data_IF_427898687363
#
_entry.id   IF_427898687363
#
_cell.length_a   1.000
_cell.length_b   1.000
_cell.length_c   1.000
_cell.angle_alpha   90.00
_cell.angle_beta   90.00
_cell.angle_gamma   90.00
#
_symmetry.space_group_name_H-M   'P 1'
#
loop_
_entity.id
_entity.type
_entity.pdbx_description
1 polymer ?
#
# COMPACT_ATOMS: atom_id res chain seq x y z
N UNK A 1 1.79 11.29 41.73
CA UNK A 1 3.46 10.37 41.07
C UNK A 1 2.72 10.83 39.26
N UNK A 2 3.31 12.08 38.74
CA UNK A 2 3.18 13.06 37.89
C UNK A 2 4.06 11.61 36.32
N UNK A 3 3.74 11.01 35.90
CA UNK A 3 3.83 10.52 34.45
C UNK A 3 4.49 11.34 33.38
N UNK A 4 6.01 12.13 33.38
CA UNK A 4 6.53 12.93 32.09
C UNK A 4 6.65 11.44 31.33
N UNK A 5 5.27 11.94 30.31
CA UNK A 5 5.03 11.60 28.89
C UNK A 5 6.48 12.09 28.17
N UNK A 6 7.83 11.81 28.07
CA UNK A 6 8.58 12.75 26.92
C UNK A 6 8.54 12.14 25.79
N UNK A 7 7.93 13.62 25.27
CA UNK A 7 7.84 13.90 23.74
C UNK A 7 8.91 13.62 23.31
N UNK A 8 9.17 12.42 22.39
CA UNK A 8 10.41 12.06 21.60
C UNK A 8 9.73 13.19 20.07
N UNK A 9 10.75 14.07 20.84
CA UNK A 9 10.60 15.26 19.34
C UNK A 9 11.25 14.62 18.01
N UNK A 10 10.42 13.98 17.11
CA UNK A 10 10.08 13.45 15.94
C UNK A 10 11.02 14.07 14.79
N UNK A 11 12.48 14.12 14.62
CA UNK A 11 13.53 14.71 13.75
C UNK A 11 13.13 13.99 12.42
N UNK A 12 13.13 14.63 11.47
CA UNK A 12 12.81 14.07 10.23
C UNK A 12 14.11 13.71 9.56
N UNK A 13 14.35 12.64 8.88
CA UNK A 13 15.58 11.97 8.42
C UNK A 13 16.09 12.94 7.35
N UNK A 14 17.60 12.42 6.81
CA UNK A 14 17.99 13.61 6.24
C UNK A 14 17.51 13.44 4.64
N UNK A 15 16.74 12.38 4.23
CA UNK A 15 16.29 11.67 3.08
C UNK A 15 14.72 12.43 3.28
N UNK A 16 14.28 12.43 4.25
CA UNK A 16 13.02 12.93 4.16
C UNK A 16 13.06 14.65 4.27
N UNK A 17 13.95 15.31 4.99
CA UNK A 17 14.32 16.28 4.94
C UNK A 17 14.29 16.91 3.19
N UNK A 18 15.30 16.25 2.08
CA UNK A 18 15.51 16.54 1.24
C UNK A 18 14.29 16.06 -0.05
N UNK A 19 13.91 15.09 0.30
CA UNK A 19 12.35 14.70 -0.43
C UNK A 19 11.43 15.97 -0.09
N UNK A 20 11.29 16.55 1.11
CA UNK A 20 10.47 17.71 1.52
C UNK A 20 11.08 19.20 0.58
N UNK A 21 12.07 18.70 -0.01
CA UNK A 21 12.86 20.44 -0.38
C UNK A 21 12.70 20.05 -1.57
N UNK A 22 12.36 19.08 -2.54
CA UNK A 22 11.81 18.99 -3.93
C UNK A 22 11.25 17.97 -4.21
N UNK A 23 9.53 17.63 -3.33
CA UNK A 23 9.05 16.13 -3.65
C UNK A 23 8.28 15.86 -5.17
N UNK A 24 8.16 14.61 -5.17
CA UNK A 24 7.59 14.55 -7.42
C UNK A 24 6.88 14.94 -6.90
N UNK A 25 6.24 15.75 -8.60
CA UNK A 25 4.90 16.58 -8.63
C UNK A 25 4.10 15.49 -8.64
N UNK A 26 2.84 15.43 -8.02
CA UNK A 26 1.76 14.29 -8.28
C UNK A 26 -0.09 14.72 -8.48
N UNK A 27 0.78 15.95 -9.28
CA UNK A 27 -0.33 16.76 -9.09
C UNK A 27 -1.28 16.61 -10.18
N UNK A 28 -1.23 15.68 -11.05
CA UNK A 28 -1.89 14.99 -12.17
C UNK A 28 -2.35 13.42 -11.86
N UNK A 29 -2.11 13.08 -10.87
CA UNK A 29 -2.56 11.89 -10.20
C UNK A 29 -4.06 11.76 -9.47
N UNK A 30 -4.62 11.21 -10.32
CA UNK A 30 -6.30 10.92 -10.58
C UNK A 30 -6.89 9.16 -10.01
N UNK A 31 -7.56 8.68 -9.15
CA UNK A 31 -8.12 7.76 -9.51
C UNK A 31 -9.68 7.98 -10.87
N UNK A 32 -9.99 6.76 -10.87
CA UNK A 32 -11.16 6.62 -11.78
C UNK A 32 -12.16 6.74 -10.91
N UNK A 33 -12.97 7.68 -12.40
CA UNK A 33 -14.17 8.62 -12.32
C UNK A 33 -15.29 7.14 -11.19
N UNK A 34 -15.16 6.09 -12.09
CA UNK A 34 -16.13 4.93 -11.46
C UNK A 34 -15.96 5.26 -9.59
N UNK A 35 -14.77 5.31 -8.79
CA UNK A 35 -14.78 5.54 -7.54
C UNK A 35 -15.56 6.19 -6.50
N UNK A 36 -15.83 7.53 -7.43
CA UNK A 36 -16.89 8.73 -7.08
C UNK A 36 -17.72 7.82 -6.18
N UNK A 37 -18.61 7.18 -6.90
CA UNK A 37 -19.67 6.14 -6.30
C UNK A 37 -19.83 4.86 -5.99
N UNK A 38 -18.95 4.04 -6.35
CA UNK A 38 -18.77 2.81 -6.08
C UNK A 38 -19.06 2.34 -4.41
N UNK A 39 -19.52 1.56 -4.09
CA UNK A 39 -19.64 1.04 -2.34
C UNK A 39 -19.25 0.10 -2.50
N UNK A 40 -17.53 -0.50 -3.82
CA UNK A 40 -17.20 -1.69 -3.03
C UNK A 40 -15.60 -1.31 -3.99
N UNK A 41 -14.57 -0.85 -3.57
CA UNK A 41 -13.63 -0.56 -4.50
C UNK A 41 -12.03 -2.11 -4.05
N UNK A 42 -11.97 -2.50 -5.17
CA UNK A 42 -10.44 -2.71 -4.96
C UNK A 42 -8.95 -2.02 -5.56
N UNK A 43 -8.24 -1.62 -5.09
CA UNK A 43 -7.31 -0.82 -5.59
C UNK A 43 -5.99 -1.06 -5.38
N UNK A 44 -5.44 -1.70 -6.63
CA UNK A 44 -3.92 -2.45 -6.93
C UNK A 44 -2.93 -1.55 -6.82
N UNK A 45 -2.12 -1.35 -6.05
CA UNK A 45 -0.61 -0.74 -6.56
C UNK A 45 0.84 -1.80 -7.24
N UNK A 46 1.57 -1.65 -7.89
CA UNK A 46 2.30 -2.29 -8.54
C UNK A 46 3.20 -2.39 -7.81
N UNK A 47 4.21 -3.35 -7.88
CA UNK A 47 5.95 -2.72 -7.28
C UNK A 47 6.25 -1.99 -8.15
N UNK A 48 7.90 -1.58 -8.28
CA UNK A 48 8.47 -1.32 -9.06
C UNK A 48 8.62 -1.78 -10.10
N UNK A 49 8.82 -0.61 -11.56
CA UNK A 49 9.09 -1.88 -12.69
C UNK A 49 7.77 -1.27 -13.29
N UNK A 50 6.94 -0.95 -12.81
CA UNK A 50 5.10 -0.76 -13.89
C UNK A 50 4.03 -1.90 -13.53
N UNK A 51 2.93 -2.04 -14.02
CA UNK A 51 1.91 -2.89 -13.98
C UNK A 51 2.78 -4.06 -14.95
N UNK A 52 2.59 -5.53 -13.99
CA UNK A 52 3.08 -6.27 -14.68
C UNK A 52 1.72 -7.60 -14.84
N UNK A 53 2.27 -8.81 -15.45
CA UNK A 53 1.19 -10.02 -15.63
C UNK A 53 0.45 -10.42 -14.34
N UNK A 54 1.14 -10.22 -13.43
CA UNK A 54 0.77 -10.71 -11.68
C UNK A 54 -0.17 -9.22 -10.98
N UNK A 55 -0.22 -8.23 -11.51
CA UNK A 55 -0.96 -7.49 -11.09
C UNK A 55 -2.33 -7.46 -11.66
N UNK A 56 -2.37 -7.55 -12.91
CA UNK A 56 -3.40 -8.03 -14.44
C UNK A 56 -3.88 -9.43 -14.10
N UNK A 57 -3.35 -10.68 -13.57
CA UNK A 57 -3.96 -11.66 -13.22
C UNK A 57 -4.95 -11.84 -11.68
N UNK A 58 -4.31 -11.18 -10.98
CA UNK A 58 -4.37 -10.37 -9.54
C UNK A 58 -5.68 -9.70 -10.12
N UNK A 59 -6.16 -9.09 -10.86
CA UNK A 59 -7.37 -7.87 -11.17
C UNK A 59 -8.39 -8.64 -11.70
N UNK A 60 -7.81 -9.75 -12.64
CA UNK A 60 -8.84 -10.65 -12.78
C UNK A 60 -9.78 -11.57 -11.95
N UNK A 61 -8.45 -12.30 -11.12
CA UNK A 61 -9.01 -13.05 -10.00
C UNK A 61 -10.09 -11.98 -9.28
N UNK A 62 -9.90 -11.01 -8.89
CA UNK A 62 -10.93 -9.90 -8.13
C UNK A 62 -12.31 -10.07 -9.33
N UNK A 63 -12.34 -9.50 -10.38
CA UNK A 63 -13.38 -9.50 -10.66
C UNK A 63 -14.01 -11.31 -10.96
N UNK A 64 -13.31 -12.00 -11.19
CA UNK A 64 -14.13 -13.32 -11.34
C UNK A 64 -14.53 -13.82 -10.11
N UNK A 65 -13.97 -13.38 -8.43
CA UNK A 65 -14.50 -14.13 -7.29
C UNK A 65 -15.80 -13.11 -7.47
N UNK A 66 -15.83 -11.79 -7.74
CA UNK A 66 -16.44 -11.24 -7.29
C UNK A 66 -17.91 -11.27 -7.91
N UNK A 67 -18.10 -11.78 -9.68
CA UNK A 67 -18.92 -12.11 -10.66
C UNK A 67 -19.60 -13.56 -9.55
N UNK A 68 -18.41 -14.44 -9.28
CA UNK A 68 -19.36 -16.07 -8.89
C UNK A 68 -19.85 -15.48 -7.37
N UNK A 69 -20.01 -14.68 -6.59
CA UNK A 69 -20.31 -14.53 -5.38
C UNK A 69 -21.40 -13.08 -5.81
N UNK A 70 -21.91 -12.82 -6.96
CA UNK A 70 -22.86 -11.51 -7.32
C UNK A 70 -22.45 -10.01 -6.29
N UNK A 71 -20.99 -9.73 -6.19
CA UNK A 71 -20.57 -8.68 -5.33
C UNK A 71 -20.59 -7.83 -6.82
N UNK A 72 -20.86 -6.35 -6.63
CA UNK A 72 -20.40 -5.16 -7.51
C UNK A 72 -19.37 -4.25 -7.24
N UNK A 73 -17.93 -4.86 -7.47
CA UNK A 73 -16.41 -3.86 -6.92
C UNK A 73 -16.30 -3.21 -7.84
N UNK A 74 -15.73 -2.26 -7.89
CA UNK A 74 -14.80 -1.81 -8.67
C UNK A 74 -13.32 -1.82 -8.34
N UNK A 75 -12.99 -2.72 -9.71
CA UNK A 75 -11.36 -2.59 -9.55
C UNK A 75 -10.39 -2.53 -10.39
N UNK A 76 -9.42 -1.82 -10.05
CA UNK A 76 -8.09 -1.24 -10.85
C UNK A 76 -6.91 -1.30 -10.11
N UNK A 77 -6.14 -1.21 -10.85
CA UNK A 77 -4.59 -1.72 -11.05
C UNK A 77 -3.84 0.05 -11.50
N UNK A 78 -3.55 0.92 -10.53
CA UNK A 78 -3.31 2.11 -10.28
C UNK A 78 -1.65 2.33 -10.94
N UNK A 79 -1.51 2.27 -12.27
CA UNK A 79 -0.01 2.89 -12.69
C UNK A 79 0.47 3.97 -12.37
N UNK A 80 1.31 3.77 -11.35
CA UNK A 80 1.93 5.02 -10.91
C UNK A 80 3.76 5.18 -11.23
N UNK A 81 4.21 4.15 -12.49
CA UNK A 81 5.28 4.41 -12.64
C UNK A 81 6.15 5.37 -12.99
N UNK A 82 4.83 6.51 -13.89
CA UNK A 82 5.20 8.30 -14.22
C UNK A 82 5.86 9.10 -12.92
N UNK A 83 5.38 8.43 -11.38
CA UNK A 83 6.02 9.01 -10.43
C UNK A 83 7.42 8.54 -9.76
N UNK A 84 7.74 7.44 -10.62
CA UNK A 84 8.90 6.60 -9.82
C UNK A 84 10.00 7.15 -9.99
N UNK A 85 10.45 8.48 -9.63
CA UNK A 85 11.80 9.15 -9.62
C UNK A 85 13.06 8.68 -8.93
N UNK A 86 13.91 7.97 -9.40
CA UNK A 86 14.88 7.25 -8.60
C UNK A 86 14.32 6.69 -7.32
N UNK A 87 15.74 5.12 -6.93
CA UNK A 87 15.17 4.57 -5.84
C UNK A 87 15.33 4.97 -4.55
N UNK A 88 15.81 5.87 -4.04
CA UNK A 88 15.81 6.73 -2.65
C UNK A 88 14.47 7.56 -2.15
N UNK A 89 13.50 7.16 -3.37
CA UNK A 89 12.23 8.72 -3.12
C UNK A 89 11.12 7.70 -3.37
N UNK A 90 11.35 6.21 -3.86
CA UNK A 90 10.06 5.50 -3.92
C UNK A 90 9.46 5.26 -2.81
N UNK A 91 9.72 5.31 -1.66
CA UNK A 91 8.75 4.83 -0.04
C UNK A 91 7.93 6.50 -0.07
N UNK A 92 8.68 7.83 0.09
CA UNK A 92 8.28 9.09 0.04
C UNK A 92 7.03 9.51 -1.15
N UNK A 93 7.32 8.62 -2.24
CA UNK A 93 6.40 9.59 -3.49
C UNK A 93 4.96 8.36 -3.35
N UNK A 94 5.00 7.03 -2.85
CA UNK A 94 4.22 6.05 -2.40
C UNK A 94 3.45 6.57 -1.21
N UNK A 95 3.83 6.97 -0.83
CA UNK A 95 3.04 8.15 0.45
C UNK A 95 2.25 9.30 0.12
N UNK A 96 2.97 10.29 -0.34
CA UNK A 96 2.66 11.21 -0.95
C UNK A 96 1.51 10.77 -1.64
N UNK A 97 1.43 10.21 -2.74
CA UNK A 97 0.34 9.67 -3.64
C UNK A 97 -0.82 9.07 -2.73
N UNK A 98 -0.65 7.65 -1.75
CA UNK A 98 -1.41 7.44 -1.39
C UNK A 98 -2.48 8.26 -0.51
N UNK A 99 -1.69 9.04 0.64
CA UNK A 99 -2.25 10.40 1.14
C UNK A 99 -2.89 11.12 0.47
N UNK A 100 -2.76 11.29 -1.03
CA UNK A 100 -3.71 12.30 -2.04
C UNK A 100 -4.99 11.04 -2.77
N UNK A 101 -4.98 10.10 -2.53
CA UNK A 101 -5.86 9.07 -3.09
C UNK A 101 -6.82 8.62 -1.57
N UNK A 102 -6.49 8.50 -0.81
CA UNK A 102 -7.30 8.31 0.97
C UNK A 102 -7.98 9.43 0.81
N UNK A 103 -7.70 10.98 0.80
CA UNK A 103 -8.66 11.84 0.90
C UNK A 103 -9.71 11.98 -0.15
N UNK A 104 -9.20 11.74 -1.42
CA UNK A 104 -10.26 11.68 -2.69
C UNK A 104 -11.24 10.52 -2.42
N UNK A 105 -10.63 9.19 -1.82
CA UNK A 105 -11.82 7.87 -1.58
C UNK A 105 -12.73 8.59 -0.33
N UNK A 106 -12.21 9.37 0.14
CA UNK A 106 -13.19 9.57 1.98
C UNK A 106 -14.74 10.59 1.34
N UNK A 107 -13.86 11.16 0.43
CA UNK A 107 -15.26 11.77 -0.28
C UNK A 107 -16.39 10.79 -0.84
N UNK A 108 -16.64 9.84 -1.30
CA UNK A 108 -17.45 8.73 -1.59
C UNK A 108 -17.87 8.58 -0.30
N UNK A 109 -18.96 9.08 -0.06
CA UNK A 109 -20.08 8.87 1.19
C UNK A 109 -20.80 7.20 0.96
N UNK A 110 -21.02 6.66 -0.35
CA UNK A 110 -21.57 5.76 -0.66
C UNK A 110 -20.63 4.22 -0.26
N UNK A 111 -19.05 4.29 -0.23
CA UNK A 111 -18.39 3.25 -0.17
C UNK A 111 -18.37 2.34 1.20
N UNK A 112 -18.25 1.41 0.94
CA UNK A 112 -18.73 0.32 2.08
C UNK A 112 -17.50 -0.47 2.58
N UNK A 113 -16.91 -0.60 1.23
CA UNK A 113 -15.39 -1.56 1.37
C UNK A 113 -15.02 -0.93 0.68
N UNK A 114 -13.45 -0.93 1.22
CA UNK A 114 -11.95 -0.28 0.72
C UNK A 114 -11.48 -0.94 0.62
N UNK A 115 -11.02 -2.51 -0.19
CA UNK A 115 -9.57 -3.60 -0.42
C UNK A 115 -8.33 -2.83 -1.16
N UNK A 116 -7.57 -2.02 -0.87
CA UNK A 116 -6.13 -1.84 -0.87
C UNK A 116 -5.11 -3.24 -0.63
N UNK A 117 -4.45 -3.46 -2.36
CA UNK A 117 -3.78 -4.34 -2.28
C UNK A 117 -2.29 -3.46 -3.05
N UNK A 118 -1.00 -3.59 -2.55
CA UNK A 118 0.35 -3.31 -2.68
C UNK A 118 0.98 -4.50 -2.91
N UNK A 119 1.40 -4.03 -3.93
CA UNK A 119 3.12 -5.23 -4.16
C UNK A 119 4.41 -4.76 -3.66
N UNK A 120 5.62 -5.27 -2.75
CA UNK A 120 6.67 -4.60 -3.18
C UNK A 120 7.21 -2.69 -2.59
N UNK A 121 7.33 -2.04 -3.45
CA UNK A 121 6.75 -0.78 -3.37
C UNK A 121 6.17 -0.33 -3.19
N UNK A 122 4.98 -0.74 -3.97
CA UNK A 122 3.40 -0.46 -4.12
C UNK A 122 2.54 -0.19 -2.34
N UNK A 123 2.89 -0.74 -1.55
CA UNK A 123 2.93 -1.23 -0.35
C UNK A 123 3.00 0.15 0.56
N UNK A 124 3.63 1.47 0.13
CA UNK A 124 3.55 2.57 0.65
C UNK A 124 2.59 3.34 0.45
N UNK A 125 2.08 3.02 -0.95
CA UNK A 125 0.86 3.86 -1.60
C UNK A 125 -0.17 3.30 -0.68
N UNK A 126 -0.26 1.81 -1.06
CA UNK A 126 -1.51 1.06 -0.43
C UNK A 126 -1.94 1.58 1.08
N UNK A 127 -0.60 1.51 1.98
CA UNK A 127 -1.10 1.72 3.52
C UNK A 127 -1.05 3.27 3.73
N UNK A 128 -0.42 4.02 3.00
CA UNK A 128 -1.05 5.33 3.29
C UNK A 128 -2.44 6.25 2.76
N UNK A 129 -2.50 4.67 1.73
CA UNK A 129 -4.57 4.81 1.24
C UNK A 129 -4.94 5.00 2.29
N UNK A 130 -4.61 3.73 2.93
CA UNK A 130 -5.90 3.35 3.55
C UNK A 130 -5.64 4.35 5.17
N UNK A 131 -4.39 4.82 5.51
CA UNK A 131 -4.11 5.10 6.98
C UNK A 131 -5.17 6.91 6.37
N UNK A 132 -5.09 7.29 5.33
CA UNK A 132 -5.64 9.18 4.72
C UNK A 132 -6.96 8.77 4.94
N UNK A 133 -7.66 7.41 3.94
CA UNK A 133 -8.46 7.54 3.99
C UNK A 133 -9.65 6.91 5.47
N UNK A 134 -8.77 6.82 6.64
CA UNK A 134 -9.51 6.63 7.62
C UNK A 134 -9.69 7.83 8.66
N UNK A 135 -8.53 8.18 8.37
CA UNK A 135 -8.22 9.55 8.99
C UNK A 135 -9.03 10.80 8.48
N UNK A 136 -9.98 10.54 7.34
CA UNK A 136 -10.10 11.84 6.70
C UNK A 136 -11.84 11.57 6.59
N UNK A 137 -12.05 9.91 6.35
CA UNK A 137 -13.64 9.57 6.39
C UNK A 137 -14.11 9.71 7.99
N UNK A 138 -13.56 9.78 9.28
CA UNK A 138 -13.96 9.23 10.43
C UNK A 138 -14.93 7.98 10.94
N UNK A 139 -15.52 8.49 11.70
CA UNK A 139 -16.69 7.32 12.06
C UNK A 139 -17.44 6.22 11.24
N UNK A 140 -17.96 6.96 10.42
CA UNK A 140 -18.65 6.91 9.26
C UNK A 140 -17.54 6.11 7.65
N UNK A 141 -16.73 5.04 8.16
CA UNK A 141 -16.07 4.84 7.37
C UNK A 141 -16.58 3.57 6.51
N UNK A 142 -16.03 3.20 5.29
CA UNK A 142 -15.97 2.44 5.07
C UNK A 142 -14.92 0.90 5.93
N UNK A 143 -15.24 -0.46 5.55
CA UNK A 143 -14.37 -1.61 6.66
C UNK A 143 -13.35 -1.18 5.33
N UNK A 144 -12.07 -1.35 6.32
CA UNK A 144 -11.41 -0.98 5.15
C UNK A 144 -10.09 -2.32 5.34
N UNK A 145 -9.46 -2.64 4.18
CA UNK A 145 -8.55 -4.12 4.27
C UNK A 145 -7.58 -3.71 3.41
N UNK A 146 -5.82 -4.22 3.92
CA UNK A 146 -4.65 -4.22 3.19
C UNK A 146 -4.04 -5.04 2.89
N UNK A 147 -3.73 -5.41 2.28
CA UNK A 147 -2.99 -6.81 1.73
C UNK A 147 -1.84 -6.60 1.05
N UNK A 148 -0.55 -6.71 1.70
CA UNK A 148 0.62 -6.91 1.61
C UNK A 148 1.82 -7.78 0.62
N UNK A 149 1.98 -7.61 -0.73
CA UNK A 149 2.87 -9.06 -1.03
C UNK A 149 4.33 -8.44 -1.01
N UNK A 150 4.85 -9.53 -0.68
CA UNK A 150 6.69 -8.81 -0.85
C UNK A 150 7.11 -7.27 -0.58
N UNK A 151 6.04 -6.71 0.51
CA UNK A 151 6.24 -5.10 0.53
C UNK A 151 7.98 -4.84 1.33
N UNK A 152 8.36 -3.93 0.54
CA UNK A 152 9.54 -3.20 0.85
C UNK A 152 9.04 -2.00 2.20
N UNK A 153 9.78 -2.96 3.24
CA UNK A 153 9.43 -1.89 4.32
C UNK A 153 10.51 -0.57 4.58
N UNK A 154 11.90 -0.04 3.91
CA UNK A 154 12.14 1.04 4.02
C UNK A 154 11.92 2.09 3.03
N UNK A 155 12.14 3.52 3.26
CA UNK A 155 11.53 4.47 2.48
C UNK A 155 12.61 4.86 1.57
N UNK A 156 13.49 4.83 1.89
CA UNK A 156 14.40 5.58 1.26
C UNK A 156 15.78 4.37 0.55
N UNK A 157 15.26 3.27 0.38
CA UNK A 157 16.16 2.02 -0.85
C UNK A 157 16.84 1.68 0.57
N UNK A 158 17.74 0.28 0.15
CA UNK A 158 17.94 -0.80 1.16
C UNK A 158 19.44 0.06 2.11
N UNK A 159 19.79 0.77 1.65
CA UNK A 159 21.30 1.21 2.16
C UNK A 159 20.97 2.42 3.28
N UNK A 160 19.47 2.74 3.14
CA UNK A 160 19.24 4.18 3.91
C UNK A 160 17.90 3.78 4.81
N UNK A 161 18.19 2.22 4.81
CA UNK A 161 16.54 1.66 6.06
C UNK A 161 16.46 2.04 6.92
N UNK A 162 15.27 2.48 7.24
CA UNK A 162 14.56 3.48 8.01
C UNK A 162 13.41 1.92 8.71
N UNK A 163 13.63 1.00 8.60
CA UNK A 163 12.36 0.28 8.73
C UNK A 163 10.69 0.63 8.84
N UNK A 164 10.67 1.67 8.31
CA UNK A 164 9.48 2.54 8.46
C UNK A 164 8.20 1.45 8.46
N UNK A 165 7.92 1.03 7.41
CA UNK A 165 7.14 -0.38 7.06
C UNK A 165 6.76 -1.52 8.13
N UNK A 166 7.61 -1.91 8.68
CA UNK A 166 7.73 -2.36 9.78
C UNK A 166 6.98 -2.22 11.04
N UNK A 167 6.99 -0.73 11.31
CA UNK A 167 6.34 -0.15 12.29
C UNK A 167 4.81 0.54 12.04
N UNK A 168 4.99 0.66 10.67
CA UNK A 168 3.58 1.46 10.29
C UNK A 168 2.71 0.60 9.26
N UNK A 169 3.06 0.11 8.64
CA UNK A 169 1.88 -0.82 7.58
C UNK A 169 1.12 -1.87 8.13
N UNK A 170 -0.09 -1.78 8.47
CA UNK A 170 -1.41 -2.03 8.54
C UNK A 170 -1.90 -1.54 10.17
N UNK A 171 -1.73 -0.33 10.25
CA UNK A 171 -1.62 0.64 11.74
C UNK A 171 -3.60 1.17 11.93
N UNK A 172 -3.44 1.60 10.54
CA UNK A 172 -5.04 2.43 10.45
C UNK A 172 -6.13 1.15 9.78
N UNK A 173 -5.89 -0.18 9.63
CA UNK A 173 -6.32 -0.86 8.78
C UNK A 173 -7.48 -1.96 9.83
N UNK A 174 -9.09 -2.19 9.38
CA UNK A 174 -9.46 -3.01 9.93
C UNK A 174 -9.19 -4.56 10.03
N UNK A 175 -8.60 -4.85 8.93
CA UNK A 175 -8.17 -5.64 8.70
C UNK A 175 -6.76 -5.66 7.54
N UNK A 176 -5.48 -6.24 8.30
CA UNK A 176 -3.92 -6.00 7.54
C UNK A 176 -3.36 -7.76 7.29
N UNK A 177 -3.09 -7.80 6.51
CA UNK A 177 -2.55 -9.25 5.84
C UNK A 177 -1.21 -9.05 5.32
N UNK A 178 -0.02 -9.46 5.40
CA UNK A 178 0.76 -9.75 4.75
C UNK A 178 1.16 -11.53 4.29
N UNK A 179 1.61 -11.29 2.57
CA UNK A 179 1.94 -12.53 2.09
C UNK A 179 3.59 -12.67 2.33
N UNK A 180 4.34 -13.40 3.33
CA UNK A 180 5.65 -13.53 3.28
C UNK A 180 6.14 -14.24 2.33
N UNK A 181 7.20 -14.06 1.84
CA UNK A 181 8.21 -15.00 1.16
C UNK A 181 9.65 -14.53 1.56
N UNK A 182 10.06 -15.64 2.48
CA UNK A 182 11.56 -15.61 2.87
C UNK A 182 12.39 -15.84 1.97
N UNK A 183 12.74 -16.20 1.16
CA UNK A 183 13.05 -16.75 -0.26
C UNK A 183 13.80 -15.58 -1.16
N UNK A 184 12.82 -14.34 -1.02
CA UNK A 184 13.16 -13.40 -2.02
C UNK A 184 14.74 -12.72 -1.51
N UNK A 185 15.46 -12.63 -2.64
CA UNK A 185 16.80 -11.80 -2.51
C UNK A 185 16.54 -10.48 -1.94
N UNK A 186 15.56 -9.86 -1.36
CA UNK A 186 15.26 -8.59 -1.25
C UNK A 186 15.30 -8.89 0.21
N UNK A 187 16.43 -7.89 1.13
CA UNK A 187 16.09 -8.82 2.75
C UNK A 187 14.97 -7.97 2.95
N UNK A 188 15.00 -6.60 2.99
CA UNK A 188 13.29 -5.72 3.91
C UNK A 188 12.11 -6.18 3.51
N UNK A 189 11.79 -7.53 2.21
CA UNK A 189 10.99 -7.94 2.32
C UNK A 189 10.53 -9.03 3.10
N UNK A 190 11.42 -9.64 3.69
CA UNK A 190 11.63 -10.74 3.98
C UNK A 190 10.68 -11.05 5.86
N UNK A 191 11.00 -10.01 6.04
CA UNK A 191 10.15 -9.88 7.98
C UNK A 191 8.97 -9.82 8.27
N UNK A 192 8.45 -10.47 9.23
CA UNK A 192 6.74 -9.95 9.72
C UNK A 192 6.63 -8.95 9.86
N UNK A 193 5.38 -8.37 9.28
CA UNK A 193 5.15 -7.51 9.41
C UNK A 193 4.29 -7.20 11.11
N UNK A 194 4.54 -6.39 11.76
CA UNK A 194 4.01 -6.64 13.17
C UNK A 194 2.65 -6.68 13.33
N UNK A 195 1.80 -6.06 12.14
CA UNK A 195 0.45 -5.58 12.47
C UNK A 195 -0.34 -5.72 11.53
N UNK A 196 0.07 -6.66 10.61
CA UNK A 196 -0.53 -7.75 9.40
C UNK A 196 -0.70 -9.22 10.32
N UNK A 197 -1.75 -9.61 9.79
CA UNK A 197 -2.02 -11.23 9.73
C UNK A 197 -0.54 -11.70 8.91
N UNK A 198 0.05 -12.78 9.00
CA UNK A 198 1.09 -13.04 8.11
C UNK A 198 0.68 -14.25 7.62
N UNK A 199 1.19 -14.53 6.59
CA UNK A 199 0.94 -15.76 5.89
C UNK A 199 1.46 -16.29 4.93
N UNK A 200 2.90 -17.18 5.66
CA UNK A 200 4.03 -17.70 5.07
C UNK A 200 3.83 -18.32 3.58
N UNK A 201 3.93 -17.91 2.97
CA UNK A 201 3.89 -18.40 1.04
C UNK A 201 4.86 -19.13 0.42
N UNK A 202 6.06 -19.37 1.61
CA UNK A 202 7.64 -19.11 0.88
C UNK A 202 7.36 -20.69 0.16
N UNK A 203 6.70 -21.74 0.92
CA UNK A 203 6.71 -22.94 0.67
C UNK A 203 5.15 -23.60 -0.46
N UNK A 204 4.43 -22.62 -0.98
CA UNK A 204 3.43 -22.75 -1.65
C UNK A 204 3.87 -23.39 -2.84
N UNK A 205 2.92 -24.61 -3.03
CA UNK A 205 2.77 -25.23 -4.65
C UNK A 205 2.86 -23.97 -5.44
N UNK A 206 2.15 -23.49 -5.49
CA UNK A 206 1.49 -22.10 -6.62
C UNK A 206 2.96 -21.34 -7.24
N UNK A 207 3.28 -20.75 -6.20
CA UNK A 207 4.75 -20.55 -6.16
C UNK A 207 5.86 -20.90 -7.18
N UNK A 208 5.82 -22.43 -7.01
CA UNK A 208 6.75 -23.25 -7.78
C UNK A 208 6.80 -22.69 -9.46
N UNK A 209 5.50 -22.09 -9.53
CA UNK A 209 5.11 -21.75 -11.03
C UNK A 209 5.93 -20.68 -11.71
N UNK A 210 5.99 -19.80 -10.60
CA UNK A 210 6.63 -17.87 -10.69
C UNK A 210 8.21 -18.34 -10.83
N UNK A 211 8.63 -18.10 -12.17
CA UNK A 211 10.28 -17.90 -12.24
C UNK A 211 11.10 -17.44 -11.40
N UNK A 212 12.15 -17.87 -11.23
CA UNK A 212 13.24 -17.35 -10.19
C UNK A 212 13.17 -16.15 -10.32
N UNK A 213 13.00 -15.46 -9.54
CA UNK A 213 14.12 -13.65 -9.96
C UNK A 213 15.47 -13.53 -10.50
#
# INVERSE_FOLDING_TARGET
MALFLASLSWSPSPLEKKYAQNPTDISRAQLPASFATAENIALIFHGRGGPDRETDDLKARFLAQDAAVGLDRAVEVYNWEEYLEGTDRVGYTGQALGRKFGKILAQNRALRSLHVVGTSAGSFISDATCSAYVAEAGDSRACVRLSLTDPITVRGGEELGDGWGLRNFGADCDFAEHYLNTDDIVPSTNIPLQRCHVYDVTGCAERASFPPP
#
